data_IF_136746072499
#
_entry.id   IF_136746072499
#
_cell.length_a   1.000
_cell.length_b   1.000
_cell.length_c   1.000
_cell.angle_alpha   90.00
_cell.angle_beta   90.00
_cell.angle_gamma   90.00
#
_symmetry.space_group_name_H-M   'P 1'
#
loop_
_entity.id
_entity.type
_entity.pdbx_description
1 polymer ?
#
# COMPACT_ATOMS: atom_id res chain seq x y z
N UNK A 1 -15.03 20.31 18.75
CA UNK A 1 -13.48 20.15 18.60
C UNK A 1 -12.96 19.67 17.09
N UNK A 2 -13.33 18.07 17.34
CA UNK A 2 -13.29 17.53 16.26
C UNK A 2 -14.13 18.03 14.57
N UNK A 3 -15.06 18.70 14.99
CA UNK A 3 -15.64 19.57 13.75
C UNK A 3 -14.66 20.69 13.16
N UNK A 4 -14.09 21.34 13.81
CA UNK A 4 -13.22 22.32 13.72
C UNK A 4 -12.07 21.92 13.31
N UNK A 5 -11.02 21.12 13.59
CA UNK A 5 -9.97 20.28 12.85
C UNK A 5 -10.57 19.52 11.62
N UNK A 6 -11.36 19.21 11.11
CA UNK A 6 -11.95 19.04 10.01
C UNK A 6 -12.07 20.30 8.93
N UNK A 7 -12.80 21.18 9.76
CA UNK A 7 -13.12 22.02 8.68
C UNK A 7 -11.69 22.80 8.62
N UNK A 8 -10.23 22.92 9.10
CA UNK A 8 -9.47 23.45 9.14
C UNK A 8 -8.83 22.44 7.93
N UNK A 9 -8.54 21.51 8.42
CA UNK A 9 -8.17 20.31 7.10
C UNK A 9 -8.99 20.15 5.97
N UNK A 10 -10.11 20.11 5.64
CA UNK A 10 -10.91 21.18 4.95
C UNK A 10 -10.33 21.68 4.07
N UNK A 11 -10.34 23.10 5.07
CA UNK A 11 -9.99 24.14 3.69
C UNK A 11 -8.72 24.14 3.63
N UNK A 12 -7.29 24.18 4.42
CA UNK A 12 -6.24 23.74 4.16
C UNK A 12 -5.36 22.53 3.43
N UNK A 13 -6.08 21.72 2.86
CA UNK A 13 -5.69 20.44 1.85
C UNK A 13 -6.78 20.37 0.65
N UNK A 14 -7.86 21.02 0.87
CA UNK A 14 -8.62 21.12 -0.34
C UNK A 14 -9.49 19.56 -0.47
N UNK A 15 -10.90 20.44 -1.17
CA UNK A 15 -11.72 19.04 -1.01
C UNK A 15 -11.23 17.90 -1.73
N UNK A 16 -10.42 18.20 -2.83
CA UNK A 16 -10.44 17.04 -4.41
C UNK A 16 -9.13 16.31 -3.60
N UNK A 17 -8.15 16.65 -3.00
CA UNK A 17 -7.11 15.83 -2.39
C UNK A 17 -7.39 15.17 -1.22
N UNK A 18 -8.39 15.33 -0.32
CA UNK A 18 -9.11 14.72 0.86
C UNK A 18 -9.86 13.45 -0.08
N UNK A 19 -10.75 14.11 -0.47
CA UNK A 19 -11.53 12.65 -1.82
C UNK A 19 -10.57 11.15 -2.15
N UNK A 20 -9.42 12.22 -2.97
CA UNK A 20 -8.26 11.49 -3.14
C UNK A 20 -7.75 10.28 -2.72
N UNK A 21 -7.55 11.35 -1.01
CA UNK A 21 -6.43 10.45 0.16
C UNK A 21 -7.79 9.52 0.84
N UNK A 22 -8.38 9.34 0.35
CA UNK A 22 -10.21 8.58 1.08
C UNK A 22 -10.19 7.24 0.33
N UNK A 23 -10.50 7.72 -1.56
CA UNK A 23 -10.45 6.85 -2.41
C UNK A 23 -9.39 5.59 -2.60
N UNK A 24 -8.11 6.27 -2.11
CA UNK A 24 -6.91 5.69 -2.26
C UNK A 24 -6.70 4.25 -0.96
N UNK A 25 -7.33 5.15 0.17
CA UNK A 25 -7.57 4.35 1.51
C UNK A 25 -8.50 3.24 1.54
N UNK A 26 -9.66 3.56 0.73
CA UNK A 26 -10.71 2.48 0.84
C UNK A 26 -10.30 1.74 -0.43
N UNK A 27 -9.32 1.98 -1.41
CA UNK A 27 -9.26 0.54 -2.41
C UNK A 27 -8.06 -0.25 -1.82
N UNK A 28 -6.81 0.66 -0.83
CA UNK A 28 -5.87 -0.05 -0.27
C UNK A 28 -6.47 -1.21 0.86
N UNK A 29 -7.88 -0.66 1.47
CA UNK A 29 -8.78 -1.81 2.42
C UNK A 29 -9.46 -3.07 1.78
N UNK A 30 -10.07 -2.15 0.99
CA UNK A 30 -10.73 -3.50 -0.06
C UNK A 30 -9.83 -4.63 -0.55
N UNK A 31 -8.30 -3.92 -0.96
CA UNK A 31 -7.60 -5.20 -1.23
C UNK A 31 -6.91 -6.12 -0.01
N UNK A 32 -6.54 -5.75 1.31
CA UNK A 32 -6.54 -6.31 2.07
C UNK A 32 -7.74 -6.89 2.67
N UNK A 33 -8.65 -6.48 2.72
CA UNK A 33 -9.73 -7.61 3.03
C UNK A 33 -10.29 -8.25 1.97
N UNK A 34 -9.77 -8.31 0.58
CA UNK A 34 -9.79 -9.58 -0.33
C UNK A 34 -8.81 -10.35 0.40
N UNK A 35 -7.33 -10.15 0.09
CA UNK A 35 -6.27 -11.00 0.43
C UNK A 35 -6.68 -11.78 1.74
N UNK A 36 -7.31 -11.35 3.15
CA UNK A 36 -7.77 -11.99 3.92
C UNK A 36 -8.96 -12.86 4.10
N UNK A 37 -10.00 -12.87 3.05
CA UNK A 37 -10.95 -13.57 2.90
C UNK A 37 -10.36 -14.86 2.09
N UNK A 38 -9.82 -14.46 1.08
CA UNK A 38 -8.79 -15.76 0.19
C UNK A 38 -8.18 -16.47 1.27
N UNK A 39 -7.12 -15.73 1.97
CA UNK A 39 -6.32 -16.20 3.12
C UNK A 39 -7.46 -17.51 3.94
N UNK A 40 -8.27 -16.90 4.58
CA UNK A 40 -9.34 -17.81 5.39
C UNK A 40 -10.05 -18.76 4.54
N UNK A 41 -10.47 -18.57 3.23
CA UNK A 41 -10.93 -20.06 2.40
C UNK A 41 -9.74 -20.71 2.05
N UNK A 42 -8.45 -20.70 1.94
CA UNK A 42 -7.83 -21.14 1.36
C UNK A 42 -7.39 -22.17 3.15
N UNK A 43 -7.62 -22.06 3.73
CA UNK A 43 -7.87 -22.85 5.38
C UNK A 43 -6.10 -22.51 5.86
N UNK A 44 -5.96 -21.41 5.94
CA UNK A 44 -4.47 -21.20 6.66
C UNK A 44 -5.27 -20.84 8.36
N UNK A 45 -4.06 -20.95 9.47
CA UNK A 45 -4.09 -20.60 10.62
C UNK A 45 -4.25 -19.11 10.95
N UNK A 46 -5.03 -18.97 11.99
CA UNK A 46 -5.08 -17.44 12.46
C UNK A 46 -3.99 -16.69 12.24
N UNK A 47 -2.34 -17.17 12.60
CA UNK A 47 -1.50 -16.72 12.84
C UNK A 47 -0.60 -16.23 11.20
N UNK A 48 -1.15 -17.21 10.33
CA UNK A 48 -0.71 -17.14 8.78
C UNK A 48 -1.63 -16.06 8.36
N UNK A 49 -3.00 -16.00 8.25
CA UNK A 49 -3.77 -15.13 7.68
C UNK A 49 -3.18 -13.82 8.23
N UNK A 50 -2.88 -13.65 9.64
CA UNK A 50 -1.96 -12.12 10.25
C UNK A 50 -1.30 -11.46 9.49
N UNK A 51 -0.13 -13.01 9.48
CA UNK A 51 1.54 -12.49 8.96
C UNK A 51 1.40 -11.72 6.95
N UNK A 52 -0.23 -12.55 6.12
CA UNK A 52 -0.46 -12.58 5.09
C UNK A 52 -0.93 -11.08 4.89
N UNK A 53 -2.11 -10.92 5.63
CA UNK A 53 -2.30 -9.79 5.82
C UNK A 53 -1.72 -8.31 6.10
N UNK A 54 -0.92 -8.60 7.44
CA UNK A 54 0.00 -7.30 7.48
C UNK A 54 0.76 -7.15 6.59
N UNK A 55 1.61 -8.01 5.60
CA UNK A 55 2.31 -8.14 4.72
C UNK A 55 2.03 -7.23 3.41
N UNK A 56 0.49 -7.76 3.14
CA UNK A 56 -0.65 -7.22 2.14
C UNK A 56 -0.68 -5.87 2.30
N UNK A 57 -0.84 -5.34 3.40
CA UNK A 57 -0.84 -3.84 4.02
C UNK A 57 0.21 -2.71 4.08
N UNK A 58 1.51 -3.60 4.53
CA UNK A 58 2.56 -2.78 4.15
C UNK A 58 3.09 -2.86 2.75
N UNK A 59 2.90 -3.63 2.16
CA UNK A 59 3.06 -3.32 0.49
C UNK A 59 2.34 -2.66 -0.26
N UNK A 60 0.87 -2.39 0.13
CA UNK A 60 -0.06 -1.59 -0.20
C UNK A 60 0.04 -0.27 -0.04
N UNK A 61 0.32 0.01 1.33
CA UNK A 61 1.12 1.53 1.67
C UNK A 61 2.33 1.97 1.43
N UNK A 62 3.08 0.99 0.96
CA UNK A 62 4.57 1.33 -0.06
C UNK A 62 3.85 1.76 -1.05
N UNK A 63 3.21 1.19 -1.75
CA UNK A 63 3.03 1.46 -3.45
C UNK A 63 2.12 2.62 -3.29
N UNK A 64 1.20 2.74 -2.47
CA UNK A 64 0.26 4.73 -2.23
C UNK A 64 0.88 5.18 -2.04
N UNK A 65 2.11 5.12 -1.29
CA UNK A 65 3.17 6.30 -1.16
C UNK A 65 4.20 6.65 -2.55
N UNK A 66 4.35 5.44 -2.63
CA UNK A 66 5.01 5.42 -4.26
C UNK A 66 4.42 6.20 -5.73
N UNK A 67 3.17 5.76 -5.66
CA UNK A 67 1.78 6.64 -6.21
C UNK A 67 1.57 7.80 -6.05
N UNK A 68 1.65 8.08 -4.71
CA UNK A 68 1.89 10.04 -4.50
C UNK A 68 2.44 10.32 -5.23
N UNK A 69 3.75 10.09 -4.41
CA UNK A 69 5.33 10.80 -5.19
C UNK A 69 4.75 11.62 -6.57
N UNK A 70 4.77 10.16 -7.15
CA UNK A 70 4.64 10.18 -8.85
C UNK A 70 3.47 10.63 -9.27
N UNK A 71 3.38 12.12 -9.01
CA UNK A 71 2.24 12.44 -9.09
C UNK A 71 2.24 12.68 -10.78
N UNK A 72 3.35 12.92 -11.62
CA UNK A 72 2.92 13.19 -12.49
C UNK A 72 4.21 12.67 -13.55
N UNK A 73 4.51 11.42 -13.16
CA UNK A 73 5.34 10.88 -13.91
C UNK A 73 4.93 9.06 -13.48
N UNK A 74 5.56 8.24 -14.50
CA UNK A 74 5.40 6.94 -13.78
C UNK A 74 6.13 6.25 -12.89
N UNK A 75 5.46 4.85 -12.23
CA UNK A 75 6.34 4.18 -11.21
C UNK A 75 7.20 4.13 -11.64
N UNK A 76 7.62 3.73 -12.60
CA UNK A 76 9.31 3.45 -13.18
C UNK A 76 9.84 4.44 -13.34
N UNK A 77 9.39 5.82 -13.71
CA UNK A 77 10.67 7.04 -13.65
C UNK A 77 10.59 7.27 -11.87
N UNK A 78 9.96 7.12 -10.86
CA UNK A 78 10.10 7.63 -9.83
C UNK A 78 11.10 6.45 -8.99
N UNK A 79 11.17 5.41 -9.42
CA UNK A 79 12.09 4.77 -8.79
C UNK A 79 13.35 4.40 -9.45
N UNK A 80 13.60 5.20 -11.29
CA UNK A 80 14.93 5.00 -11.48
C UNK A 80 15.54 6.37 -11.33
N UNK A 81 14.48 7.68 -10.69
CA UNK A 81 14.93 9.06 -10.56
C UNK A 81 15.62 8.71 -9.36
N UNK A 82 17.27 9.61 -9.44
CA UNK A 82 18.08 9.26 -8.64
C UNK A 82 17.75 10.36 -7.09
N UNK A 83 16.52 10.16 -6.69
CA UNK A 83 15.66 10.46 -5.49
C UNK A 83 15.87 9.82 -4.39
N UNK A 84 17.38 9.90 -3.69
CA UNK A 84 17.93 8.72 -2.61
C UNK A 84 16.82 8.76 -1.37
N UNK A 85 15.78 9.69 -0.86
CA UNK A 85 15.13 9.89 0.16
C UNK A 85 13.86 8.56 -0.46
N UNK A 86 13.55 8.44 -0.82
CA UNK A 86 12.28 7.68 -1.76
C UNK A 86 13.23 6.30 -1.24
N UNK A 87 14.30 5.71 -2.20
CA UNK A 87 14.67 4.80 -1.95
C UNK A 87 15.16 4.37 -0.61
N UNK A 88 15.34 5.36 0.20
CA UNK A 88 15.77 4.73 2.13
C UNK A 88 14.48 4.42 2.10
N UNK A 89 13.44 5.05 2.39
CA UNK A 89 12.12 5.13 3.06
C UNK A 89 11.59 3.56 2.39
N UNK A 90 11.46 3.08 1.53
CA UNK A 90 11.39 2.12 0.96
C UNK A 90 11.76 0.92 0.89
N UNK A 91 13.06 1.20 1.27
CA UNK A 91 14.29 0.22 1.77
C UNK A 91 14.08 -0.10 2.94
N UNK A 92 13.91 0.88 3.71
CA UNK A 92 13.26 0.59 5.02
C UNK A 92 12.50 0.12 5.33
N UNK A 93 11.29 0.06 5.19
CA UNK A 93 9.99 -0.08 5.05
C UNK A 93 9.60 -1.77 4.78
N UNK A 94 10.67 -2.03 3.44
CA UNK A 94 10.72 -3.16 3.23
C UNK A 94 11.83 -4.54 4.13
N UNK A 95 12.60 -3.47 4.72
CA UNK A 95 13.72 -4.31 6.20
C UNK A 95 12.87 -4.82 7.03
N UNK A 96 12.31 -3.95 7.81
CA UNK A 96 11.43 -3.89 8.65
C UNK A 96 10.12 -5.04 8.53
N UNK A 97 9.78 -5.30 7.43
CA UNK A 97 8.91 -6.12 6.67
C UNK A 97 9.34 -7.52 7.56
N UNK A 98 10.82 -7.23 6.43
CA UNK A 98 11.36 -8.74 6.59
C UNK A 98 11.63 -9.51 7.78
N UNK A 99 12.25 -8.52 8.38
CA UNK A 99 12.59 -8.42 10.01
C UNK A 99 11.44 -9.09 10.66
N UNK A 100 10.43 -7.90 10.57
CA UNK A 100 9.00 -8.58 11.69
C UNK A 100 8.35 -10.46 11.27
N UNK A 101 9.05 -10.67 9.64
CA UNK A 101 8.59 -12.04 9.33
C UNK A 101 9.62 -13.22 9.45
N UNK A 102 10.61 -12.80 9.50
CA UNK A 102 11.97 -13.27 9.56
C UNK A 102 12.51 -13.98 11.17
N UNK A 103 12.73 -12.77 12.28
CA UNK A 103 12.94 -12.83 13.27
C UNK A 103 11.76 -13.20 14.26
N UNK A 104 11.86 -14.80 15.15
CA UNK A 104 11.15 -15.39 15.94
C UNK A 104 10.35 -14.56 17.21
N UNK A 105 11.66 -13.62 18.19
CA UNK A 105 11.25 -13.02 18.45
C UNK A 105 9.75 -12.23 18.22
N UNK A 106 10.09 -11.49 17.88
CA UNK A 106 8.74 -10.26 16.93
C UNK A 106 7.53 -10.78 16.28
N UNK A 107 7.51 -12.40 15.57
CA UNK A 107 6.95 -12.94 15.20
C UNK A 107 6.07 -13.48 16.44
N UNK A 108 6.89 -13.51 17.32
CA UNK A 108 5.79 -13.65 19.25
C UNK A 108 5.07 -12.82 19.51
N UNK A 109 5.68 -11.74 19.37
CA UNK A 109 5.10 -10.04 19.49
C UNK A 109 3.73 -9.73 18.62
N UNK A 110 3.96 -10.40 17.22
CA UNK A 110 2.36 -10.18 16.65
C UNK A 110 1.95 -11.34 16.44
N UNK A 111 2.18 -12.38 17.01
CA UNK A 111 1.72 -13.77 17.22
C UNK A 111 1.57 -14.15 15.60
N UNK A 112 2.59 -14.37 15.25
CA UNK A 112 2.81 -14.78 13.61
C UNK A 112 3.53 -15.83 13.73
N UNK A 113 2.49 -16.56 12.22
CA UNK A 113 2.60 -18.20 12.11
C UNK A 113 3.46 -17.88 10.86
N UNK A 114 4.85 -17.90 10.28
CA UNK A 114 5.07 -18.24 9.65
C UNK A 114 5.12 -20.01 8.38
N UNK A 115 4.47 -19.57 7.09
CA UNK A 115 4.07 -20.43 6.40
C UNK A 115 5.03 -20.90 5.32
N UNK A 116 6.21 -20.22 5.43
CA UNK A 116 6.89 -20.49 3.60
C UNK A 116 6.55 -19.37 2.81
N UNK A 117 7.47 -18.94 1.96
CA UNK A 117 7.38 -17.87 0.65
C UNK A 117 6.32 -17.95 -0.34
N UNK A 118 5.82 -19.09 -0.30
CA UNK A 118 4.68 -19.88 -1.27
C UNK A 118 3.42 -18.38 -0.72
N UNK A 119 3.15 -18.74 0.32
CA UNK A 119 1.80 -17.68 0.91
C UNK A 119 1.68 -16.44 0.58
N UNK A 120 2.84 -15.68 0.59
CA UNK A 120 3.46 -14.16 0.51
C UNK A 120 2.78 -14.20 -1.62
N UNK A 121 2.31 -15.18 -2.26
CA UNK A 121 2.24 -14.67 -3.58
C UNK A 121 0.78 -13.65 -3.38
N UNK A 122 -0.31 -14.17 -2.55
CA UNK A 122 -1.67 -13.08 -2.75
C UNK A 122 -1.07 -12.04 -2.18
N UNK A 123 -0.63 -11.59 -1.14
CA UNK A 123 0.10 -10.38 -0.84
C UNK A 123 0.31 -9.28 -2.24
N UNK A 124 1.40 -9.76 -2.55
CA UNK A 124 2.50 -9.46 -3.87
C UNK A 124 1.13 -9.09 -5.19
N UNK A 125 0.78 -10.18 -5.43
CA UNK A 125 -0.17 -10.18 -6.58
C UNK A 125 -1.68 -9.23 -6.15
N UNK A 126 -2.05 -8.65 -4.78
CA UNK A 126 -3.18 -7.80 -4.58
C UNK A 126 -2.43 -6.65 -4.24
N UNK A 127 -1.15 -6.57 -3.93
CA UNK A 127 -0.78 -5.10 -3.43
C UNK A 127 0.01 -4.15 -5.65
N UNK A 128 0.43 -5.59 -6.04
CA UNK A 128 0.47 -5.11 -7.65
C UNK A 128 -0.76 -4.54 -8.38
N UNK A 129 -1.91 -5.30 -8.04
CA UNK A 129 -2.88 -5.41 -8.51
C UNK A 129 -3.62 -3.95 -8.06
N UNK A 130 -3.42 -3.43 -7.40
CA UNK A 130 -3.63 -2.34 -6.70
C UNK A 130 -2.78 -0.83 -7.46
N UNK A 131 -1.57 -1.43 -7.68
CA UNK A 131 -0.81 -0.35 -8.20
C UNK A 131 -0.90 -0.24 -9.64
N UNK A 132 -1.44 -0.91 -10.34
CA UNK A 132 -1.93 -1.00 -11.82
C UNK A 132 -3.22 -0.11 -11.75
N UNK A 133 -4.36 -0.23 -11.03
CA UNK A 133 -5.40 0.53 -10.87
C UNK A 133 -5.09 1.79 -11.07
N UNK A 134 -4.31 2.18 -9.64
CA UNK A 134 -3.90 3.45 -9.39
C UNK A 134 -3.19 4.06 -10.97
N UNK A 135 -2.03 3.13 -11.55
CA UNK A 135 -1.36 3.78 -12.61
C UNK A 135 -2.45 4.07 -13.81
N UNK A 136 -3.48 2.84 -14.04
CA UNK A 136 -4.46 3.28 -15.23
C UNK A 136 -5.13 4.54 -14.60
N UNK A 137 -5.80 4.64 -13.69
CA UNK A 137 -6.59 5.73 -13.17
C UNK A 137 -5.72 7.41 -13.72
N UNK A 138 -4.43 6.84 -13.24
CA UNK A 138 -3.72 8.58 -13.81
C UNK A 138 -3.60 8.65 -14.89
N UNK A 139 -3.29 7.75 -15.50
CA UNK A 139 -3.40 7.45 -17.33
C UNK A 139 -3.98 8.22 -17.91
N UNK A 140 -5.42 7.75 -17.22
CA UNK A 140 -6.82 8.16 -17.83
C UNK A 140 -6.99 9.66 -17.43
N UNK A 141 -6.36 9.95 -16.04
CA UNK A 141 -6.52 11.54 -15.84
C UNK A 141 -6.15 12.53 -16.75
N UNK A 142 -4.41 12.13 -17.20
CA UNK A 142 -3.97 12.88 -17.50
C UNK A 142 -4.08 13.06 -19.10
N UNK A 143 -4.70 11.97 -20.00
CA UNK A 143 -5.01 11.94 -20.82
C UNK A 143 -6.05 12.81 -21.23
N UNK A 144 -7.50 13.16 -20.33
CA UNK A 144 -8.37 13.64 -20.43
C UNK A 144 -8.15 15.34 -19.48
N UNK A 145 -7.16 15.97 -19.18
CA UNK A 145 -6.52 16.90 -18.90
C UNK A 145 -6.05 17.59 -20.12
N UNK A 146 -5.88 16.46 -21.20
CA UNK A 146 -4.98 17.53 -22.55
C UNK A 146 -3.61 17.57 -22.12
N UNK A 147 -2.85 17.08 -21.32
CA UNK A 147 -1.41 17.29 -20.88
C UNK A 147 -0.73 16.49 -21.83
N UNK A 148 0.29 16.80 -22.82
CA UNK A 148 1.05 16.10 -23.46
C UNK A 148 2.30 15.99 -22.75
N UNK A 149 2.77 14.45 -22.22
CA UNK A 149 4.25 14.44 -21.92
C UNK A 149 5.52 15.17 -22.39
#
# INVERSE_FOLDING_TARGET
>A
EIFIILLVVLLFFGSKRIMRSIFQGAVLLAMVMIVYFFSIDEGHTEGEVRVITFTSLILGNIFLIVTDLSRAKSFISVLLEKNSTILIILAIALIMLFLIITVPSLQVVFSFEFTGYRHFIPPFVGAFSMLLVFEIAKLIRVKNAGIKF
#
